data_IF_446489744265
#
_entry.id   IF_446489744265
#
_cell.length_a   1.000
_cell.length_b   1.000
_cell.length_c   1.000
_cell.angle_alpha   90.00
_cell.angle_beta   90.00
_cell.angle_gamma   90.00
#
_symmetry.space_group_name_H-M   'P 1'
#
loop_
_entity.id
_entity.type
_entity.pdbx_description
1 polymer ?
#
# COMPACT_ATOMS: atom_id res chain seq x y z
N UNK A 1 -54.74 33.03 -37.68
CA UNK A 1 -55.95 32.75 -37.19
C UNK A 1 -55.48 31.74 -36.12
N UNK A 2 -56.10 31.83 -34.52
CA UNK A 2 -55.70 31.18 -34.05
C UNK A 2 -57.15 29.79 -34.28
N UNK A 3 -56.74 28.71 -34.78
CA UNK A 3 -57.76 27.31 -34.38
C UNK A 3 -58.19 27.82 -32.96
N UNK A 4 -58.93 27.69 -32.30
CA UNK A 4 -59.88 27.57 -31.16
C UNK A 4 -60.34 26.20 -31.26
N UNK A 5 -59.41 25.05 -30.89
CA UNK A 5 -60.42 24.22 -30.78
C UNK A 5 -60.96 24.11 -29.49
N UNK A 6 -62.38 23.20 -29.75
CA UNK A 6 -63.35 23.43 -28.66
C UNK A 6 -62.41 22.87 -27.49
N UNK A 7 -62.86 22.54 -26.28
CA UNK A 7 -62.42 21.93 -25.30
C UNK A 7 -62.61 19.88 -25.09
N UNK A 8 -63.99 20.02 -26.23
CA UNK A 8 -64.22 18.45 -26.42
C UNK A 8 -63.56 17.86 -27.59
N UNK A 9 -62.52 18.83 -28.84
CA UNK A 9 -61.87 17.73 -29.56
C UNK A 9 -60.29 17.91 -29.05
N UNK A 10 -59.84 18.68 -27.99
CA UNK A 10 -59.06 18.43 -27.41
C UNK A 10 -58.93 16.93 -26.52
N UNK A 11 -60.19 16.82 -25.83
CA UNK A 11 -60.67 15.66 -24.59
C UNK A 11 -60.27 14.27 -25.80
N UNK A 12 -61.57 14.45 -26.95
CA UNK A 12 -60.82 13.58 -27.80
C UNK A 12 -59.89 13.36 -28.51
N UNK A 13 -58.98 14.23 -28.87
CA UNK A 13 -57.68 13.92 -29.55
C UNK A 13 -56.90 13.39 -28.05
N UNK A 14 -56.75 13.59 -27.04
CA UNK A 14 -56.15 12.86 -26.08
C UNK A 14 -56.71 11.14 -25.38
N UNK A 15 -57.88 11.29 -25.97
CA UNK A 15 -58.56 9.72 -25.84
C UNK A 15 -57.66 8.81 -26.59
N UNK A 16 -58.03 9.87 -28.24
CA UNK A 16 -57.48 8.54 -28.74
C UNK A 16 -56.19 8.56 -29.04
N UNK A 17 -55.18 9.70 -28.32
CA UNK A 17 -53.95 9.23 -28.19
C UNK A 17 -53.21 8.01 -27.61
N UNK A 18 -54.15 8.46 -26.56
CA UNK A 18 -54.29 7.42 -25.31
C UNK A 18 -54.10 5.92 -25.71
N UNK A 19 -55.53 5.58 -26.54
CA UNK A 19 -55.83 4.08 -26.81
C UNK A 19 -54.65 4.07 -27.78
N UNK A 20 -54.30 4.99 -28.81
CA UNK A 20 -53.17 4.40 -29.85
C UNK A 20 -51.36 3.74 -28.72
N UNK A 21 -51.27 4.99 -27.75
CA UNK A 21 -50.20 4.82 -27.19
C UNK A 21 -50.04 4.33 -26.25
N UNK A 22 -51.02 4.24 -25.21
CA UNK A 22 -51.31 3.48 -23.60
C UNK A 22 -50.23 2.25 -23.43
N UNK A 23 -50.79 1.61 -23.76
CA UNK A 23 -49.80 0.22 -23.75
C UNK A 23 -48.10 0.55 -23.60
N UNK A 24 -47.56 0.98 -24.81
CA UNK A 24 -46.29 1.86 -24.89
C UNK A 24 -45.75 2.79 -23.72
N UNK A 25 -47.01 3.97 -23.22
CA UNK A 25 -46.60 4.18 -21.95
C UNK A 25 -46.59 4.02 -20.83
N UNK A 26 -47.66 2.92 -20.55
CA UNK A 26 -47.09 1.93 -19.75
C UNK A 26 -46.42 0.81 -19.33
N UNK A 27 -45.75 0.48 -20.09
CA UNK A 27 -44.49 -0.51 -20.50
C UNK A 27 -43.28 0.56 -20.32
N UNK A 28 -43.17 1.60 -20.66
CA UNK A 28 -42.10 2.89 -20.86
C UNK A 28 -41.82 3.08 -19.19
N UNK A 29 -43.12 3.17 -18.11
CA UNK A 29 -43.55 3.56 -16.73
C UNK A 29 -42.90 2.29 -15.96
N UNK A 30 -43.08 1.19 -16.27
CA UNK A 30 -42.76 -0.13 -15.64
C UNK A 30 -41.42 -0.53 -15.58
N UNK A 31 -40.69 -0.03 -16.74
CA UNK A 31 -39.37 -0.22 -17.29
C UNK A 31 -38.64 0.82 -16.74
N UNK A 32 -39.65 1.92 -16.62
CA UNK A 32 -38.13 2.61 -15.79
C UNK A 32 -38.31 2.59 -14.15
N UNK A 33 -39.69 2.45 -13.64
CA UNK A 33 -39.86 1.55 -12.04
C UNK A 33 -39.40 1.31 -12.15
N UNK A 34 -38.95 -0.07 -12.60
CA UNK A 34 -38.25 -1.91 -12.23
C UNK A 34 -36.42 -1.25 -12.30
N UNK A 35 -36.24 0.05 -13.19
CA UNK A 35 -34.92 0.38 -13.27
C UNK A 35 -34.13 1.23 -12.21
N UNK A 36 -35.67 2.31 -11.71
CA UNK A 36 -35.46 2.90 -10.62
C UNK A 36 -35.12 2.03 -9.27
N UNK A 37 -36.00 1.08 -9.08
CA UNK A 37 -36.31 -0.21 -7.49
C UNK A 37 -34.80 -0.74 -7.80
N UNK A 38 -34.78 -1.28 -9.21
CA UNK A 38 -33.27 -2.23 -9.54
C UNK A 38 -32.17 -1.33 -8.60
N UNK A 39 -31.91 -0.26 -9.22
CA UNK A 39 -30.51 0.89 -8.56
C UNK A 39 -30.38 0.80 -7.33
N UNK A 40 -31.40 1.28 -6.96
CA UNK A 40 -31.96 2.23 -5.45
C UNK A 40 -31.94 0.38 -4.69
N UNK A 41 -32.08 -0.80 -4.49
CA UNK A 41 -31.66 -2.02 -4.33
C UNK A 41 -30.26 -2.43 -4.02
N UNK A 42 -29.78 -1.92 -5.48
CA UNK A 42 -27.89 -2.24 -5.57
C UNK A 42 -27.26 -1.58 -5.09
N UNK A 43 -27.63 -0.13 -4.51
CA UNK A 43 -26.88 0.89 -4.24
C UNK A 43 -26.96 1.11 -2.64
N UNK A 44 -28.34 0.11 -1.93
CA UNK A 44 -28.04 -0.06 -0.54
C UNK A 44 -27.43 -1.50 -0.60
N UNK A 45 -27.30 -2.29 -1.06
CA UNK A 45 -26.67 -3.65 -0.54
C UNK A 45 -25.18 -2.85 -0.69
N UNK A 46 -24.40 -2.29 -1.85
CA UNK A 46 -23.19 -1.85 -1.45
C UNK A 46 -22.85 -0.86 -0.56
N UNK A 47 -23.84 0.19 0.18
CA UNK A 47 -23.63 0.85 1.25
C UNK A 47 -23.61 -0.04 2.57
N UNK A 48 -25.00 -0.63 2.23
CA UNK A 48 -24.68 -1.76 3.39
C UNK A 48 -22.72 -2.79 3.81
N UNK A 49 -22.50 -3.56 2.52
CA UNK A 49 -21.09 -3.63 2.29
C UNK A 49 -20.25 -3.01 3.04
N UNK A 50 -20.17 -2.10 2.91
CA UNK A 50 -19.16 -0.95 2.92
C UNK A 50 -19.50 -0.76 4.69
N UNK A 51 -20.51 -0.44 4.95
CA UNK A 51 -20.38 -0.04 6.17
C UNK A 51 -20.02 -1.11 7.03
N UNK A 52 -20.33 -2.47 6.76
CA UNK A 52 -19.69 -3.39 7.35
C UNK A 52 -18.04 -3.61 7.31
N UNK A 53 -17.85 -3.67 5.90
CA UNK A 53 -16.60 -3.55 5.83
C UNK A 53 -15.89 -2.64 6.92
N UNK A 54 -16.57 -0.97 7.17
CA UNK A 54 -15.91 -0.28 8.05
C UNK A 54 -15.96 -0.06 9.77
N UNK A 55 -16.94 -0.99 9.84
CA UNK A 55 -17.02 -1.45 11.37
C UNK A 55 -16.06 -2.49 11.32
N UNK A 56 -15.52 -3.39 10.60
CA UNK A 56 -14.66 -4.40 10.93
C UNK A 56 -13.56 -3.71 11.13
N UNK A 57 -13.09 -3.28 9.89
CA UNK A 57 -12.19 -2.01 10.16
C UNK A 57 -11.19 -0.99 10.99
N UNK A 58 -12.56 -0.90 11.76
CA UNK A 58 -12.75 0.53 13.12
C UNK A 58 -12.37 -0.54 13.99
N UNK A 59 -12.73 -2.18 14.39
CA UNK A 59 -12.29 -2.69 15.16
C UNK A 59 -11.12 -3.42 14.68
N UNK A 60 -10.35 -3.45 14.08
CA UNK A 60 -9.60 -3.52 13.16
C UNK A 60 -7.98 -2.48 14.08
N UNK A 61 -8.42 -1.74 13.71
CA UNK A 61 -7.37 -0.69 13.97
C UNK A 61 -7.52 -0.33 15.59
N UNK A 62 -8.69 -0.46 16.64
CA UNK A 62 -8.76 -0.71 17.66
C UNK A 62 -7.91 -1.73 18.28
N UNK A 63 -7.70 -2.68 17.97
CA UNK A 63 -7.27 -4.25 18.13
C UNK A 63 -5.52 -4.00 17.98
N UNK A 64 -4.63 -3.02 17.07
CA UNK A 64 -4.12 -2.84 16.83
C UNK A 64 -3.16 -1.78 16.88
N UNK A 65 -4.23 -0.69 17.93
CA UNK A 65 -3.23 0.21 18.70
C UNK A 65 -2.73 -0.23 19.90
N UNK A 66 -1.28 0.23 19.53
CA UNK A 66 -0.40 0.43 20.56
C UNK A 66 -0.40 1.37 21.57
N UNK A 67 0.05 1.44 22.42
CA UNK A 67 0.02 3.11 23.08
C UNK A 67 1.47 3.56 22.79
N UNK A 68 1.89 4.68 22.65
CA UNK A 68 3.14 5.34 22.04
C UNK A 68 4.26 4.78 22.82
N UNK A 69 4.85 4.29 23.76
CA UNK A 69 5.60 3.42 24.07
C UNK A 69 5.35 1.96 24.54
N UNK A 70 4.59 1.66 23.83
CA UNK A 70 4.05 0.51 23.96
C UNK A 70 4.14 -0.47 23.18
N UNK A 71 4.77 -2.01 22.84
CA UNK A 71 4.33 -2.94 22.04
C UNK A 71 3.00 -3.58 21.94
N UNK A 72 2.97 -3.90 20.80
CA UNK A 72 1.45 -5.40 20.74
C UNK A 72 1.72 -5.94 21.42
N UNK A 73 0.67 -6.57 22.17
CA UNK A 73 0.47 -7.90 22.60
C UNK A 73 0.17 -8.78 21.85
N UNK A 74 0.58 -9.72 22.32
CA UNK A 74 0.53 -10.87 21.56
C UNK A 74 -1.01 -11.38 21.11
N UNK A 75 -2.11 -11.12 22.20
CA UNK A 75 -3.16 -10.75 22.04
C UNK A 75 -4.39 -10.01 20.73
N UNK A 76 -3.69 -8.71 20.98
CA UNK A 76 -4.07 -8.23 20.15
C UNK A 76 -3.46 -8.22 18.69
N UNK A 77 -2.20 -8.88 18.66
CA UNK A 77 -1.86 -9.38 17.04
C UNK A 77 -2.89 -10.43 16.65
N UNK A 78 -2.90 -10.96 17.53
CA UNK A 78 -4.41 -12.32 17.09
C UNK A 78 -5.37 -11.72 16.71
N UNK A 79 -5.92 -10.94 17.77
CA UNK A 79 -7.12 -10.40 17.67
C UNK A 79 -7.15 -9.58 16.25
N UNK A 80 -6.41 -8.73 15.47
CA UNK A 80 -6.12 -7.85 14.70
C UNK A 80 -5.61 -9.03 13.12
N UNK A 81 -5.04 -9.90 13.32
CA UNK A 81 -5.23 -11.16 12.33
C UNK A 81 -5.83 -11.69 12.07
N UNK A 82 -7.29 -12.22 13.21
CA UNK A 82 -8.55 -12.78 12.87
C UNK A 82 -9.28 -11.47 12.18
N UNK A 83 -9.55 -10.78 12.36
CA UNK A 83 -10.15 -9.52 11.82
C UNK A 83 -10.02 -9.03 10.55
N UNK A 84 -8.50 -9.24 10.32
CA UNK A 84 -8.08 -8.42 9.40
C UNK A 84 -8.26 -9.80 8.00
N UNK A 85 -8.25 -11.17 8.54
CA UNK A 85 -8.72 -12.37 7.36
C UNK A 85 -10.04 -12.23 7.46
N UNK A 86 -10.82 -12.07 8.17
CA UNK A 86 -12.45 -11.95 7.85
C UNK A 86 -12.85 -10.81 6.81
N UNK A 87 -12.43 -9.54 7.31
CA UNK A 87 -11.95 -8.51 5.89
C UNK A 87 -11.64 -8.87 4.76
N UNK A 88 -10.32 -9.29 4.36
CA UNK A 88 -9.97 -9.99 2.80
C UNK A 88 -10.89 -11.25 2.48
N UNK A 89 -12.03 -12.20 3.35
CA UNK A 89 -12.65 -13.12 2.89
C UNK A 89 -14.06 -12.72 2.52
N UNK A 90 -14.61 -11.52 3.31
CA UNK A 90 -16.10 -11.30 3.04
C UNK A 90 -15.97 -9.85 2.45
N UNK A 91 -14.97 -9.16 2.03
CA UNK A 91 -14.92 -8.03 1.28
C UNK A 91 -13.47 -7.70 0.37
N UNK A 92 -13.16 -8.65 -0.49
CA UNK A 92 -11.56 -8.53 -0.75
C UNK A 92 -11.26 -7.48 -2.10
N UNK A 93 -12.78 -6.81 -2.58
CA UNK A 93 -12.16 -5.58 -3.20
C UNK A 93 -12.38 -4.38 -2.02
N UNK A 94 -12.68 -4.44 -1.07
CA UNK A 94 -12.86 -3.18 -0.52
C UNK A 94 -11.39 -2.07 0.14
N UNK A 95 -11.50 -1.21 -0.30
CA UNK A 95 -10.39 -0.44 0.47
C UNK A 95 -9.68 -0.81 1.71
N UNK A 96 -10.92 -0.99 2.40
CA UNK A 96 -10.90 -1.63 4.12
C UNK A 96 -10.03 -2.60 4.31
N UNK A 97 -10.28 -4.01 3.22
CA UNK A 97 -9.44 -5.21 2.98
C UNK A 97 -8.14 -4.81 2.59
N UNK A 98 -7.98 -3.97 1.35
CA UNK A 98 -6.84 -3.57 1.30
C UNK A 98 -6.04 -3.08 2.43
N UNK A 99 -6.24 -1.91 3.22
CA UNK A 99 -5.51 -1.75 4.34
C UNK A 99 -5.38 -2.56 5.56
N UNK A 100 -6.18 -3.74 5.59
CA UNK A 100 -6.00 -4.67 6.60
C UNK A 100 -4.77 -5.82 6.17
N UNK A 101 -4.34 -5.56 4.90
CA UNK A 101 -3.53 -6.44 4.18
C UNK A 101 -2.31 -5.77 4.14
N UNK A 102 -2.36 -4.47 4.63
CA UNK A 102 -1.19 -3.78 4.68
C UNK A 102 -0.46 -3.94 6.12
N UNK A 103 -1.69 -3.96 7.38
CA UNK A 103 -1.39 -3.99 7.97
C UNK A 103 -0.75 -5.30 8.90
N UNK A 104 -1.09 -6.14 8.07
CA UNK A 104 -0.96 -7.76 8.08
C UNK A 104 0.94 -7.87 7.49
N UNK A 105 1.00 -7.48 6.50
CA UNK A 105 2.14 -7.04 5.66
C UNK A 105 3.17 -6.37 6.81
N UNK A 106 2.84 -5.10 7.18
CA UNK A 106 3.56 -4.49 8.24
C UNK A 106 3.78 -5.32 9.12
N UNK A 107 3.07 -6.45 10.11
CA UNK A 107 3.34 -7.04 11.51
C UNK A 107 4.49 -8.21 11.01
N UNK A 108 4.64 -8.58 9.46
CA UNK A 108 5.30 -9.51 9.02
C UNK A 108 6.29 -9.04 8.84
N UNK A 109 6.62 -7.80 8.39
CA UNK A 109 8.13 -7.46 7.95
C UNK A 109 8.31 -7.12 10.02
N UNK A 110 7.60 -6.37 10.71
CA UNK A 110 8.09 -6.31 12.11
C UNK A 110 8.67 -7.71 12.90
N UNK A 111 8.10 -9.09 12.60
CA UNK A 111 8.41 -10.10 12.75
C UNK A 111 9.88 -10.87 11.77
N UNK A 112 10.25 -10.19 11.02
CA UNK A 112 10.98 -10.53 10.16
C UNK A 112 10.66 -11.53 8.79
N UNK A 113 9.55 -11.80 8.81
CA UNK A 113 9.10 -12.77 7.83
C UNK A 113 8.65 -12.17 6.19
N UNK A 114 9.59 -11.41 5.64
CA UNK A 114 9.32 -11.03 4.55
C UNK A 114 8.41 -11.69 3.70
N UNK A 115 8.51 -13.08 3.48
CA UNK A 115 7.64 -13.85 2.36
C UNK A 115 6.04 -13.77 3.01
N UNK A 116 5.71 -13.95 4.11
CA UNK A 116 4.50 -13.14 4.79
C UNK A 116 4.10 -12.00 4.01
N UNK A 117 4.95 -10.88 4.34
CA UNK A 117 4.76 -9.90 3.94
C UNK A 117 4.35 -9.34 2.28
N UNK A 118 5.25 -10.04 1.14
CA UNK A 118 5.31 -10.11 -0.23
C UNK A 118 3.73 -10.95 -0.05
N UNK A 119 3.38 -11.75 0.71
CA UNK A 119 2.17 -12.28 -0.29
C UNK A 119 0.86 -11.61 0.40
N UNK A 120 1.07 -10.95 1.51
CA UNK A 120 -0.16 -9.80 1.59
C UNK A 120 -0.20 -9.02 1.22
N UNK A 121 1.14 -8.09 0.27
CA UNK A 121 1.12 -7.36 -0.68
C UNK A 121 0.82 -7.77 -1.96
N UNK A 122 0.79 -8.80 -2.16
CA UNK A 122 0.70 -9.09 -3.40
C UNK A 122 -0.92 -9.68 -3.89
N UNK A 123 -1.36 -9.95 -2.21
CA UNK A 123 -2.67 -10.53 -2.63
C UNK A 123 -3.47 -9.05 -3.23
N UNK A 124 -3.43 -7.78 -1.75
CA UNK A 124 -3.88 -6.48 -2.77
C UNK A 124 -3.92 -6.21 -3.99
N UNK A 125 -2.60 -6.54 -4.51
CA UNK A 125 -2.93 -6.05 -6.53
C UNK A 125 -3.61 -7.06 -7.01
N UNK A 126 -3.77 -8.64 -6.51
CA UNK A 126 -4.77 -9.30 -7.37
C UNK A 126 -5.91 -9.15 -6.92
N UNK A 127 -6.30 -7.97 -6.21
CA UNK A 127 -7.76 -7.54 -5.86
C UNK A 127 -8.69 -6.31 -5.96
N UNK A 128 -7.62 -5.70 -7.29
CA UNK A 128 -8.38 -4.34 -7.92
C UNK A 128 -8.30 -3.28 -7.08
N UNK A 129 -7.14 -3.07 -6.08
CA UNK A 129 -6.75 -1.66 -5.93
C UNK A 129 -7.20 -0.50 -6.24
N UNK A 130 -7.55 0.32 -5.68
CA UNK A 130 -7.56 1.70 -6.69
C UNK A 130 -6.12 2.23 -6.14
N UNK A 131 -5.95 3.09 -7.79
CA UNK A 131 -4.83 3.28 -8.05
C UNK A 131 -3.93 4.17 -7.22
N UNK A 132 -4.39 4.98 -5.81
CA UNK A 132 -3.31 4.97 -5.31
C UNK A 132 -2.86 4.17 -4.29
N UNK A 133 -3.85 3.37 -3.80
CA UNK A 133 -3.60 1.91 -3.12
C UNK A 133 -2.56 1.29 -3.46
N UNK A 134 -2.59 1.04 -5.13
CA UNK A 134 -1.90 0.09 -6.13
C UNK A 134 -0.30 0.55 -5.98
N UNK A 135 -0.05 1.82 -5.84
CA UNK A 135 1.35 2.56 -6.00
C UNK A 135 1.93 2.52 -4.64
N UNK A 136 1.41 2.14 -3.00
CA UNK A 136 1.80 2.57 -2.39
C UNK A 136 2.11 0.96 -1.56
N UNK A 137 1.19 -0.02 -2.75
CA UNK A 137 1.88 -1.59 -2.38
C UNK A 137 2.65 -1.83 -3.18
N UNK A 138 3.01 -1.13 -4.96
CA UNK A 138 4.08 -1.86 -5.51
C UNK A 138 5.54 -1.39 -4.60
N UNK A 139 5.31 0.07 -4.45
CA UNK A 139 6.91 0.74 -3.56
C UNK A 139 6.63 0.05 -2.10
N UNK A 140 6.19 -0.48 -1.85
CA UNK A 140 5.85 -1.22 -0.17
C UNK A 140 6.83 -2.64 -0.56
N UNK A 141 6.03 -3.72 -1.59
CA UNK A 141 6.43 -4.81 -2.44
C UNK A 141 7.92 -4.40 -3.29
N UNK A 142 8.32 -3.67 -3.51
CA UNK A 142 9.36 -3.64 -4.02
C UNK A 142 10.93 -3.29 -3.00
N UNK A 143 10.53 -2.96 -1.82
CA UNK A 143 11.21 -2.94 -0.60
C UNK A 143 11.60 -4.05 0.15
N UNK A 144 11.09 -5.06 0.12
CA UNK A 144 10.52 -6.50 0.43
C UNK A 144 11.29 -7.21 -0.27
N UNK A 145 10.85 -7.00 -1.52
CA UNK A 145 12.08 -7.87 -3.07
C UNK A 145 13.27 -7.51 -2.99
N UNK A 146 13.65 -6.38 -2.91
CA UNK A 146 15.11 -5.93 -2.52
C UNK A 146 15.83 -6.68 -1.27
N UNK A 147 14.74 -6.55 -0.52
CA UNK A 147 15.69 -7.20 1.22
C UNK A 147 15.36 -8.31 1.25
N UNK A 148 14.69 -9.11 0.17
CA UNK A 148 15.00 -10.54 -0.29
C UNK A 148 16.23 -10.79 -1.93
N UNK A 149 16.53 -9.29 -2.04
CA UNK A 149 17.77 -9.77 -2.85
C UNK A 149 17.32 -10.10 -4.33
N UNK A 150 15.88 -9.84 -5.05
CA UNK A 150 15.48 -10.21 -5.63
C UNK A 150 14.99 -8.88 -6.14
N UNK A 151 16.49 -7.96 -6.98
CA UNK A 151 16.64 -6.88 -7.55
C UNK A 151 15.84 -6.14 -9.14
N UNK A 152 15.71 -7.35 -9.74
CA UNK A 152 15.05 -7.78 -11.01
C UNK A 152 13.41 -7.48 -10.31
N UNK A 153 12.94 -8.18 -9.38
CA UNK A 153 11.47 -8.09 -9.37
C UNK A 153 11.14 -6.09 -8.71
N UNK A 154 12.09 -6.42 -7.84
CA UNK A 154 12.10 -5.12 -7.27
C UNK A 154 11.89 -3.64 -8.23
N UNK A 155 13.16 -3.72 -9.18
CA UNK A 155 12.73 -2.87 -10.08
C UNK A 155 11.36 -2.87 -10.81
N UNK A 156 11.38 -3.98 -10.89
CA UNK A 156 10.12 -4.32 -12.13
C UNK A 156 8.89 -3.56 -11.52
N UNK A 157 8.29 -3.37 -10.50
CA UNK A 157 7.48 -2.80 -9.99
C UNK A 157 7.23 -1.24 -9.63
N UNK A 158 8.92 -0.91 -9.57
CA UNK A 158 8.94 0.82 -10.00
C UNK A 158 8.88 1.46 -11.26
N UNK A 159 8.60 0.68 -12.03
CA UNK A 159 8.77 1.28 -13.85
C UNK A 159 7.42 1.63 -13.98
N UNK A 160 6.82 2.34 -13.17
CA UNK A 160 5.12 2.48 -13.54
C UNK A 160 5.72 4.29 -14.13
N UNK A 161 5.47 4.68 -15.17
CA UNK A 161 5.27 5.49 -15.54
C UNK A 161 4.60 7.02 -15.65
N UNK A 162 3.60 6.70 -14.74
CA UNK A 162 2.56 7.00 -13.85
C UNK A 162 2.55 7.11 -11.85
N UNK A 163 3.64 7.16 -11.69
CA UNK A 163 3.59 7.27 -10.09
C UNK A 163 3.10 8.62 -9.53
N UNK A 164 2.63 9.45 -10.62
CA UNK A 164 2.03 10.76 -10.01
C UNK A 164 2.48 11.64 -8.73
N UNK A 165 2.35 11.90 -7.47
CA UNK A 165 2.78 11.86 -6.33
C UNK A 165 3.50 11.38 -5.53
N UNK A 166 3.68 10.16 -5.89
CA UNK A 166 4.89 9.26 -5.36
C UNK A 166 6.22 8.88 -5.92
N UNK A 167 6.17 9.43 -7.90
CA UNK A 167 7.21 9.80 -8.24
C UNK A 167 8.56 9.66 -7.87
N UNK A 168 8.67 11.09 -6.68
CA UNK A 168 10.30 11.01 -5.63
C UNK A 168 10.15 9.52 -4.99
N UNK A 169 9.44 8.86 -4.48
CA UNK A 169 9.48 8.13 -3.55
C UNK A 169 10.00 6.83 -4.21
N UNK A 170 9.45 6.29 -5.52
CA UNK A 170 9.55 5.77 -6.45
C UNK A 170 10.72 5.39 -7.38
N UNK A 171 11.49 6.64 -7.50
CA UNK A 171 12.77 6.63 -8.03
C UNK A 171 13.82 6.95 -6.56
N UNK A 172 13.55 7.19 -5.95
CA UNK A 172 14.62 7.57 -4.36
C UNK A 172 14.78 5.73 -4.11
N UNK A 173 13.14 4.90 -3.92
CA UNK A 173 13.78 3.18 -3.67
C UNK A 173 14.69 2.61 -5.20
N UNK A 174 14.28 3.25 -6.37
CA UNK A 174 15.20 2.79 -7.22
C UNK A 174 16.67 2.95 -7.29
N UNK A 175 17.43 4.17 -6.67
CA UNK A 175 18.46 4.53 -6.13
C UNK A 175 19.20 3.40 -5.02
N UNK A 176 17.95 3.42 -4.09
CA UNK A 176 18.42 2.11 -2.82
C UNK A 176 18.35 0.96 -3.51
N UNK A 177 17.98 0.63 -4.46
CA UNK A 177 18.24 -1.05 -5.04
C UNK A 177 19.48 -0.91 -6.06
N UNK A 178 19.70 -0.04 -6.82
CA UNK A 178 20.86 0.16 -8.00
C UNK A 178 22.26 0.48 -6.60
N UNK A 179 21.86 0.79 -5.36
CA UNK A 179 23.49 0.88 -4.72
C UNK A 179 23.56 -0.42 -3.98
N UNK A 180 22.07 -1.04 -3.16
CA UNK A 180 22.16 -2.74 -3.10
C UNK A 180 23.00 -3.50 -4.17
N UNK A 181 23.16 -3.17 -5.36
CA UNK A 181 23.45 -4.07 -6.46
C UNK A 181 24.75 -3.69 -6.43
N UNK A 182 25.40 -2.67 -6.67
CA UNK A 182 26.68 -2.00 -6.12
C UNK A 182 26.68 -1.36 -7.50
N UNK A 183 25.59 -0.50 -7.68
CA UNK A 183 25.62 -0.37 -9.11
C UNK A 183 25.61 1.62 -8.74
N UNK A 184 26.41 2.23 -8.38
CA UNK A 184 26.74 3.75 -7.59
C UNK A 184 26.01 4.95 -8.77
N UNK A 185 26.60 4.73 -9.87
CA UNK A 185 26.28 5.33 -11.11
C UNK A 185 24.84 5.63 -11.41
N UNK A 186 24.01 4.41 -11.25
CA UNK A 186 22.83 4.49 -11.45
C UNK A 186 21.75 4.43 -10.52
N UNK A 187 22.23 4.38 -8.93
CA UNK A 187 21.75 4.96 -7.97
C UNK A 187 21.72 6.29 -7.79
N UNK A 188 22.90 7.44 -8.35
CA UNK A 188 23.03 8.52 -8.56
C UNK A 188 22.02 9.24 -9.24
N UNK A 189 21.54 8.63 -10.46
CA UNK A 189 20.57 9.11 -11.33
C UNK A 189 19.07 9.04 -11.06
N UNK A 190 19.21 8.21 -10.34
CA UNK A 190 17.66 7.60 -9.65
C UNK A 190 17.73 8.76 -8.26
N UNK A 191 18.54 9.24 -7.33
CA UNK A 191 18.12 10.31 -6.91
C UNK A 191 18.39 11.24 -7.30
N UNK A 192 18.90 11.96 -8.33
CA UNK A 192 18.61 12.81 -8.89
C UNK A 192 17.08 12.88 -9.58
N UNK A 193 16.83 12.08 -10.16
CA UNK A 193 15.34 12.18 -10.35
C UNK A 193 14.31 12.06 -9.47
N UNK A 194 14.51 11.61 -8.19
CA UNK A 194 14.09 11.64 -6.85
C UNK A 194 13.86 13.20 -6.44
N UNK A 195 14.81 13.78 -6.36
CA UNK A 195 15.17 14.69 -6.06
C UNK A 195 14.59 16.20 -6.55
N UNK A 196 14.23 16.14 -8.31
CA UNK A 196 13.58 16.58 -9.55
C UNK A 196 11.83 16.58 -9.18
N UNK A 197 11.61 15.14 -8.36
CA UNK A 197 10.14 14.85 -8.64
C UNK A 197 9.42 15.61 -6.95
N UNK A 198 10.77 16.30 -6.33
CA UNK A 198 10.01 16.79 -4.61
C UNK A 198 9.03 17.28 -4.77
N UNK A 199 7.61 17.80 -4.65
CA UNK A 199 6.47 18.85 -4.11
C UNK A 199 7.33 20.03 -3.85
N UNK A 200 6.81 20.83 -4.18
CA UNK A 200 7.09 22.37 -3.63
C UNK A 200 6.20 22.57 -2.30
N UNK A 201 7.85 22.74 -1.19
CA UNK A 201 7.65 23.19 -0.05
C UNK A 201 7.73 21.93 1.12
N UNK A 202 7.68 20.59 0.33
CA UNK A 202 8.36 19.66 0.90
C UNK A 202 10.08 19.48 0.79
N UNK A 203 10.15 18.72 1.74
CA UNK A 203 11.83 18.61 2.20
C UNK A 203 12.38 16.83 2.40
N UNK A 204 13.24 16.45 1.30
CA UNK A 204 13.76 15.28 2.07
C UNK A 204 15.33 15.20 2.36
N UNK A 205 15.76 15.45 3.66
CA UNK A 205 16.75 15.55 3.78
C UNK A 205 17.84 14.29 3.96
N UNK A 206 16.91 12.91 4.28
CA UNK A 206 17.40 11.30 3.82
C UNK A 206 17.68 11.44 2.35
N UNK A 207 17.06 11.95 1.17
CA UNK A 207 16.96 11.62 0.15
C UNK A 207 18.51 12.51 -0.36
N UNK A 208 18.47 13.89 0.06
CA UNK A 208 19.91 15.01 -0.26
C UNK A 208 20.75 14.15 0.56
N UNK A 209 21.27 13.40 1.63
CA UNK A 209 21.89 13.05 2.20
C UNK A 209 22.67 11.74 1.31
N UNK A 210 21.67 11.15 0.79
CA UNK A 210 22.00 9.93 0.29
C UNK A 210 22.45 9.95 -1.59
N UNK A 211 22.08 11.10 -1.61
CA UNK A 211 22.47 11.44 -3.05
C UNK A 211 24.16 12.45 -3.04
N UNK A 212 24.12 13.13 -1.76
CA UNK A 212 25.55 13.70 -1.64
C UNK A 212 26.56 12.72 -1.34
N UNK A 213 26.32 11.61 -0.59
CA UNK A 213 27.07 10.33 -0.02
C UNK A 213 27.82 9.93 -1.41
N UNK A 214 27.15 9.97 -2.80
CA UNK A 214 27.82 9.60 -4.08
C UNK A 214 28.53 10.55 -4.72
N UNK A 215 28.12 11.79 -4.74
CA UNK A 215 28.92 12.96 -5.33
C UNK A 215 30.43 13.19 -4.47
N UNK A 216 30.52 12.98 -3.78
CA UNK A 216 31.99 13.22 -2.65
C UNK A 216 32.66 11.57 -2.36
N UNK A 217 33.80 11.57 -3.95
CA UNK A 217 34.66 10.27 -3.51
C UNK A 217 34.99 9.97 -2.30
N UNK A 218 35.00 11.11 -0.90
CA UNK A 218 35.91 10.20 0.03
C UNK A 218 35.11 10.17 1.41
N UNK A 219 34.07 10.20 0.90
CA UNK A 219 33.17 9.68 1.76
C UNK A 219 32.67 8.13 0.99
N UNK A 220 32.69 7.50 -0.03
CA UNK A 220 32.37 6.16 -0.68
C UNK A 220 33.92 5.12 -0.12
N UNK A 221 35.06 5.83 0.44
CA UNK A 221 35.87 4.88 0.78
C UNK A 221 35.28 4.73 2.57
N UNK A 222 34.72 5.23 3.23
CA UNK A 222 34.85 5.53 4.54
C UNK A 222 33.62 4.03 4.72
N UNK A 223 32.77 3.75 3.54
CA UNK A 223 31.58 3.01 3.74
C UNK A 223 31.75 1.47 3.37
N UNK A 224 32.99 1.28 2.55
CA UNK A 224 34.01 0.23 2.24
C UNK A 224 34.48 -0.27 2.98
N UNK A 225 35.23 0.50 3.77
CA UNK A 225 36.14 0.47 5.06
C UNK A 225 35.42 -0.26 6.33
N UNK A 226 34.02 0.04 6.53
CA UNK A 226 33.21 -0.11 7.68
C UNK A 226 32.67 -1.20 7.37
N UNK A 227 32.39 -1.91 6.35
CA UNK A 227 32.03 -3.09 6.43
C UNK A 227 32.95 -4.18 6.11
N UNK A 228 34.18 -3.91 5.95
CA UNK A 228 35.74 -4.65 5.87
C UNK A 228 35.90 -4.89 7.92
N UNK A 229 35.74 -4.06 8.58
CA UNK A 229 36.25 -4.49 9.61
C UNK A 229 34.82 -4.52 11.43
N UNK A 230 34.00 -5.22 10.77
CA UNK A 230 33.51 -6.10 11.70
C UNK A 230 33.72 -6.99 12.40
N UNK A 231 34.48 -7.33 13.22
CA UNK A 231 35.15 -8.54 14.18
C UNK A 231 34.39 -9.87 13.57
N UNK A 232 34.59 -10.35 12.82
CA UNK A 232 34.13 -12.04 12.99
C UNK A 232 34.22 -12.58 13.97
N UNK A 233 33.12 -13.56 14.65
CA UNK A 233 33.02 -14.38 15.57
C UNK A 233 34.16 -15.33 16.17
N UNK A 234 34.86 -14.96 15.30
CA UNK A 234 36.37 -15.28 15.91
C UNK A 234 36.59 -14.40 16.81
N UNK A 235 37.11 -13.57 16.56
CA UNK A 235 38.11 -12.36 16.71
C UNK A 235 37.45 -11.99 18.57
N UNK A 236 36.45 -12.37 18.85
CA UNK A 236 35.76 -12.30 20.14
C UNK A 236 35.56 -13.67 20.74
N UNK A 237 36.45 -14.56 20.31
CA UNK A 237 36.78 -15.75 21.34
C UNK A 237 37.85 -16.34 21.63
N UNK A 238 38.73 -15.33 20.77
CA UNK A 238 40.36 -15.50 21.28
C UNK A 238 40.30 -14.21 22.24
N UNK A 239 40.07 -12.88 22.47
CA UNK A 239 39.69 -11.58 23.08
C UNK A 239 39.26 -12.37 24.91
N UNK A 240 38.50 -13.58 24.29
CA UNK A 240 37.66 -14.09 25.76
C UNK A 240 38.62 -15.23 26.12
N UNK A 241 39.34 -15.63 25.67
CA UNK A 241 40.17 -16.55 26.19
C UNK A 241 41.44 -16.01 27.22
N UNK A 242 41.97 -14.89 26.36
CA UNK A 242 43.18 -14.14 27.06
C UNK A 242 42.90 -13.36 28.44
N UNK A 243 41.94 -12.84 28.44
CA UNK A 243 41.56 -12.29 29.69
C UNK A 243 40.79 -13.27 30.97
N UNK A 244 41.05 -15.17 30.24
CA UNK A 244 40.72 -15.77 31.25
C UNK A 244 41.94 -16.48 32.44
N UNK A 245 43.23 -16.37 31.31
CA UNK A 245 44.77 -16.91 31.91
C UNK A 245 45.24 -15.85 32.62
N UNK A 246 44.78 -14.37 32.53
CA UNK A 246 45.58 -13.16 33.52
C UNK A 246 44.99 -13.33 34.96
N UNK A 247 43.75 -13.98 34.93
CA UNK A 247 43.18 -13.89 36.52
C UNK A 247 43.69 -15.10 37.25
N UNK A 248 43.99 -16.10 36.39
CA UNK A 248 44.41 -17.38 37.13
C UNK A 248 45.96 -17.34 37.82
N UNK A 249 46.81 -16.22 37.33
CA UNK A 249 47.92 -16.01 38.23
C UNK A 249 48.31 -15.39 39.09
N UNK A 250 47.29 -14.33 39.73
CA UNK A 250 47.35 -13.35 40.71
C UNK A 250 46.62 -14.39 42.41
N UNK A 251 46.09 -16.03 41.72
CA UNK A 251 45.66 -15.95 43.50
C UNK A 251 46.27 -17.61 43.57
N UNK A 252 47.74 -17.29 43.60
CA UNK A 252 48.81 -18.01 44.49
C UNK A 252 49.39 -17.57 45.07
N UNK A 253 49.58 -16.71 46.03
CA UNK A 253 50.72 -16.18 46.97
C UNK A 253 50.47 -15.99 48.18
#
# INVERSE_FOLDING_TARGET
MATDTTEEEQVEAIKNWFEQNGTSLVIGIVVSLAAVFGYQSWQKTELAETEKASALYTGLSEAIVAGPLDTLTSQQISTGKFIAAELKADFPTSTYAHFAALHLAKLAVEDGDLETAATELEWIGTNKPERPVELIVNLRLAKIKAAQEDYEAALALLNAEDASAHASSYHEQRGDIYLAMGQPEQAREAYELAMDGIVEGQSKPVLQMKFEDLIDPQNATVMNEGAANEPTASDAAEANMSESDAQMKDGAG
#
